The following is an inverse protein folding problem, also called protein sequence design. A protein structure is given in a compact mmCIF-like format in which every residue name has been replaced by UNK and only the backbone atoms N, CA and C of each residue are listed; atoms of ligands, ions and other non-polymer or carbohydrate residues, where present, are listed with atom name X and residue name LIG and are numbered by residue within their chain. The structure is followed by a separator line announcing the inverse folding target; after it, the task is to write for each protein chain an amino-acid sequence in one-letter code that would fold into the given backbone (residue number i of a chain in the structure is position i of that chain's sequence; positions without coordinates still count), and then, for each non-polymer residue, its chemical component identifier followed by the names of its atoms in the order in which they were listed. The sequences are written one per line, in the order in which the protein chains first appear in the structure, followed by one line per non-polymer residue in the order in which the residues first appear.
data_IF_660721720773
#
_entry.id   IF_660721720773
#
_cell.length_a   1.000
_cell.length_b   1.000
_cell.length_c   1.000
_cell.angle_alpha   90.00
_cell.angle_beta   90.00
_cell.angle_gamma   90.00
#
_symmetry.space_group_name_H-M   'P 1'
#
loop_
_entity.id
_entity.type
_entity.pdbx_description
1 polymer ?
#
# COMPACT_ATOMS: atom_id res chain seq x y z
N UNK A 1 23.21 4.49 -13.25
CA UNK A 1 22.04 3.39 -12.84
C UNK A 1 22.86 3.10 -11.34
N UNK A 2 22.00 3.53 -10.39
CA UNK A 2 22.08 3.04 -9.28
C UNK A 2 21.51 1.49 -8.91
N UNK A 3 22.17 1.02 -8.66
CA UNK A 3 21.42 -0.18 -8.04
C UNK A 3 20.33 -0.49 -7.21
N UNK A 4 19.33 -1.14 -7.10
CA UNK A 4 18.30 -1.17 -6.55
C UNK A 4 18.67 -1.75 -5.45
N UNK A 5 18.06 -0.88 -4.25
CA UNK A 5 18.03 -1.13 -3.09
C UNK A 5 17.16 -2.04 -2.18
N UNK A 6 17.76 -3.40 -2.20
CA UNK A 6 16.69 -3.84 -1.67
C UNK A 6 16.24 -3.82 -0.41
N UNK A 7 14.78 -3.38 0.07
CA UNK A 7 14.35 -3.58 1.50
C UNK A 7 13.86 -4.88 1.53
N UNK A 8 13.79 -5.29 3.33
CA UNK A 8 14.40 -4.10 4.32
C UNK A 8 15.57 -4.10 3.75
N UNK A 9 16.24 -3.10 4.68
CA UNK A 9 17.99 -2.60 5.24
C UNK A 9 17.89 -2.36 6.43
N UNK A 10 18.85 -2.62 7.35
CA UNK A 10 18.98 -2.09 8.61
C UNK A 10 20.49 -1.46 8.61
N UNK A 11 20.90 -0.42 9.30
CA UNK A 11 22.04 0.37 9.47
C UNK A 11 21.96 1.18 10.62
N UNK A 12 23.20 0.80 11.07
CA UNK A 12 23.69 2.00 12.54
C UNK A 12 25.18 1.84 12.85
N UNK A 13 25.33 3.07 13.48
CA UNK A 13 26.72 3.13 13.50
C UNK A 13 26.93 4.88 14.14
N UNK A 14 28.35 5.27 14.37
CA UNK A 14 28.58 5.82 15.16
C UNK A 14 28.54 6.88 13.84
N UNK A 15 27.81 8.26 14.32
CA UNK A 15 28.09 9.28 12.84
C UNK A 15 28.99 10.29 13.18
N UNK A 16 29.79 10.48 14.59
CA UNK A 16 30.22 11.12 15.57
C UNK A 16 30.97 10.35 16.24
N UNK A 17 32.19 10.13 16.24
CA UNK A 17 32.73 9.41 17.74
C UNK A 17 33.17 10.83 18.84
N UNK A 18 32.32 10.13 19.85
CA UNK A 18 32.98 11.23 21.44
C UNK A 18 34.45 11.95 21.52
N UNK A 19 34.40 12.44 22.07
CA UNK A 19 35.58 13.47 22.55
C UNK A 19 35.70 13.65 23.92
N UNK A 20 36.81 14.21 24.31
CA UNK A 20 37.18 14.97 25.86
C UNK A 20 36.86 16.02 25.98
N UNK A 21 36.72 17.13 24.96
CA UNK A 21 36.56 18.20 24.43
C UNK A 21 35.13 18.94 24.22
N UNK A 22 34.90 19.75 23.92
CA UNK A 22 33.66 20.28 23.63
C UNK A 22 33.81 20.95 22.84
N UNK A 23 33.18 20.46 21.02
CA UNK A 23 33.26 20.80 19.66
C UNK A 23 32.31 22.34 19.47
N UNK A 24 33.17 23.17 18.65
CA UNK A 24 32.35 24.60 18.64
C UNK A 24 31.45 23.82 17.22
N UNK A 25 29.77 24.11 17.41
CA UNK A 25 28.65 23.75 16.56
C UNK A 25 29.07 23.45 15.21
N UNK A 26 30.10 24.56 14.88
CA UNK A 26 30.65 24.42 13.05
C UNK A 26 31.33 23.42 13.08
N UNK A 27 32.29 22.57 14.06
CA UNK A 27 33.06 22.05 14.06
C UNK A 27 32.29 20.85 13.91
N UNK A 28 31.25 20.63 14.73
CA UNK A 28 30.31 19.25 14.13
C UNK A 28 29.43 19.18 13.15
N UNK A 29 29.47 20.65 12.85
CA UNK A 29 28.56 20.61 10.63
C UNK A 29 29.68 20.18 10.61
N UNK A 30 30.66 20.03 10.11
CA UNK A 30 32.03 20.03 8.93
C UNK A 30 32.37 18.92 9.08
N UNK A 31 32.19 17.73 10.07
CA UNK A 31 32.56 16.47 10.26
C UNK A 31 31.48 15.68 10.30
N UNK A 32 29.97 15.83 10.62
CA UNK A 32 29.02 14.60 10.75
C UNK A 32 28.27 15.17 9.03
N UNK A 33 28.00 16.69 8.40
CA UNK A 33 27.03 17.07 7.64
C UNK A 33 27.40 15.93 5.87
N UNK A 34 28.71 15.58 5.43
CA UNK A 34 28.88 14.93 4.72
C UNK A 34 28.42 13.57 4.77
N UNK A 35 28.22 12.78 6.36
CA UNK A 35 27.87 11.46 6.65
C UNK A 35 26.09 11.55 6.50
N UNK A 36 25.70 12.16 7.40
CA UNK A 36 24.41 12.70 7.44
C UNK A 36 23.57 12.97 5.96
N UNK A 37 24.06 13.49 5.26
CA UNK A 37 23.47 14.00 3.93
C UNK A 37 23.11 12.61 3.18
N UNK A 38 24.31 11.92 2.88
CA UNK A 38 24.34 10.62 2.38
C UNK A 38 23.21 9.92 2.80
N UNK A 39 22.93 9.60 4.95
CA UNK A 39 21.95 9.35 5.30
C UNK A 39 20.55 9.38 5.15
N UNK A 40 20.21 10.82 4.50
CA UNK A 40 19.47 11.28 4.45
C UNK A 40 18.65 11.12 2.83
N UNK A 41 19.71 11.45 1.94
CA UNK A 41 19.52 11.05 0.62
C UNK A 41 18.74 9.37 0.48
N UNK A 42 19.24 8.69 1.37
CA UNK A 42 18.62 7.42 1.14
C UNK A 42 17.42 7.12 1.87
N UNK A 43 17.13 7.98 2.86
CA UNK A 43 16.07 7.71 3.70
C UNK A 43 14.87 8.78 3.38
N UNK A 44 15.13 10.12 2.89
CA UNK A 44 14.03 11.44 3.31
C UNK A 44 14.15 11.51 1.44
N UNK A 45 14.34 10.78 0.66
CA UNK A 45 14.68 11.99 -0.61
C UNK A 45 14.07 10.36 -1.87
N UNK A 46 12.91 10.44 -2.39
CA UNK A 46 12.00 9.48 -3.09
C UNK A 46 11.79 10.05 -4.82
N UNK A 47 12.87 10.08 -5.29
CA UNK A 47 12.60 10.28 -6.99
C UNK A 47 12.21 10.09 -7.46
N UNK A 48 10.81 10.62 -8.05
CA UNK A 48 10.03 9.64 -9.08
C UNK A 48 10.27 9.21 -10.30
N UNK A 49 11.38 9.53 -10.56
CA UNK A 49 12.22 8.40 -11.64
C UNK A 49 12.39 7.21 -11.29
N UNK A 50 12.61 6.86 -10.37
CA UNK A 50 13.12 5.48 -9.31
C UNK A 50 11.72 4.75 -8.48
N UNK A 51 10.80 5.16 -9.24
CA UNK A 51 9.38 5.06 -8.96
C UNK A 51 9.36 3.46 -9.79
N UNK A 52 8.64 2.20 -8.96
CA UNK A 52 8.93 1.20 -9.33
C UNK A 52 10.46 -0.10 -9.42
N UNK A 53 11.87 0.73 -9.73
CA UNK A 53 12.93 0.23 -9.56
C UNK A 53 13.49 0.25 -8.30
N UNK A 54 13.85 1.78 -7.78
CA UNK A 54 14.40 1.95 -6.22
C UNK A 54 13.60 2.10 -5.23
N UNK A 55 12.30 2.70 -5.78
CA UNK A 55 10.79 2.54 -4.40
C UNK A 55 9.51 1.93 -4.36
N UNK A 56 8.66 1.39 -4.19
CA UNK A 56 7.29 1.21 -4.25
C UNK A 56 6.47 1.80 -3.07
N UNK A 57 5.33 1.68 -3.59
CA UNK A 57 4.22 2.23 -2.86
C UNK A 57 4.06 1.43 -1.77
N UNK A 58 4.33 1.93 -0.11
CA UNK A 58 4.11 1.27 0.78
C UNK A 58 5.70 0.91 1.21
N UNK A 59 6.66 1.50 0.66
CA UNK A 59 7.67 1.69 1.26
C UNK A 59 7.97 2.83 2.24
N UNK A 60 8.58 2.49 3.17
CA UNK A 60 8.91 3.52 4.19
C UNK A 60 10.19 3.74 4.94
N UNK A 61 10.98 4.41 5.57
CA UNK A 61 11.93 4.97 6.20
C UNK A 61 12.25 5.89 7.40
N UNK A 62 12.94 5.43 8.21
CA UNK A 62 13.74 6.33 9.14
C UNK A 62 14.48 6.61 9.06
N UNK A 63 15.57 7.45 9.86
CA UNK A 63 16.99 7.77 10.36
C UNK A 63 16.79 8.93 11.95
N UNK A 64 17.39 7.71 12.67
CA UNK A 64 17.06 8.43 14.16
C UNK A 64 18.49 8.84 14.38
N UNK A 65 18.76 10.07 14.76
CA UNK A 65 20.18 10.65 15.31
C UNK A 65 19.69 10.66 16.90
N UNK A 66 20.43 9.85 17.64
CA UNK A 66 20.68 9.79 19.36
C UNK A 66 22.19 10.05 20.04
N UNK A 67 22.19 10.70 21.17
CA UNK A 67 23.20 10.33 21.83
C UNK A 67 22.49 10.37 23.42
N UNK A 68 23.34 10.21 23.95
CA UNK A 68 23.19 10.08 25.40
C UNK A 68 23.49 11.45 26.34
N UNK A 69 22.58 11.78 27.01
CA UNK A 69 22.51 12.91 28.18
C UNK A 69 23.21 12.65 29.64
N UNK A 70 22.70 11.18 29.97
CA UNK A 70 23.09 10.41 31.21
C UNK A 70 23.06 9.00 30.64
N UNK A 71 23.38 8.60 32.16
CA UNK A 71 23.59 6.59 31.71
C UNK A 71 22.04 5.92 31.35
N UNK A 72 21.01 6.69 31.76
CA UNK A 72 19.75 6.57 32.15
C UNK A 72 18.70 7.25 30.62
N UNK A 73 19.11 8.03 30.15
CA UNK A 73 18.19 9.14 29.09
C UNK A 73 19.46 9.86 27.76
N UNK A 74 18.54 9.50 26.60
CA UNK A 74 19.15 9.84 25.30
C UNK A 74 18.01 10.78 25.11
N UNK A 75 18.66 11.92 24.05
CA UNK A 75 18.08 12.86 23.56
C UNK A 75 17.76 12.14 21.94
N UNK A 76 16.99 12.64 21.43
CA UNK A 76 17.24 12.07 19.36
C UNK A 76 16.19 13.18 18.70
N UNK A 77 16.67 13.22 17.53
CA UNK A 77 15.81 13.64 16.58
C UNK A 77 16.33 12.65 15.39
N UNK A 78 15.03 12.49 15.08
CA UNK A 78 14.17 11.51 14.04
C UNK A 78 13.48 11.99 12.68
N UNK A 79 13.87 11.46 11.64
CA UNK A 79 13.30 11.81 10.13
C UNK A 79 12.40 10.15 10.27
N UNK A 80 11.05 10.68 9.72
CA UNK A 80 10.46 9.14 8.80
C UNK A 80 9.81 10.08 7.91
N UNK A 81 9.79 9.07 6.48
CA UNK A 81 9.70 9.25 5.37
C UNK A 81 9.03 8.24 4.32
N UNK A 82 7.92 8.88 3.95
CA UNK A 82 7.26 7.55 2.88
C UNK A 82 6.92 8.08 1.40
N UNK A 83 7.30 7.60 0.59
CA UNK A 83 7.32 7.73 -1.48
C UNK A 83 5.63 9.20 -0.99
N UNK A 84 5.97 10.22 -1.76
CA UNK A 84 5.21 11.02 -1.97
C UNK A 84 4.27 11.74 -1.13
N UNK A 85 4.92 11.83 0.31
CA UNK A 85 4.37 12.51 1.32
C UNK A 85 5.75 12.93 1.86
N UNK A 86 5.33 13.92 2.89
CA UNK A 86 6.06 15.64 3.26
C UNK A 86 6.92 14.48 4.31
N UNK A 87 8.62 14.90 4.68
CA UNK A 87 9.32 14.51 5.34
C UNK A 87 8.75 14.71 6.88
N UNK A 88 8.47 13.27 8.06
CA UNK A 88 8.55 13.90 9.42
C UNK A 88 9.49 13.96 9.78
N UNK A 89 10.28 15.14 10.66
CA UNK A 89 11.09 15.20 11.52
C UNK A 89 10.16 15.09 12.85
N UNK A 90 11.01 14.53 13.73
CA UNK A 90 10.55 14.67 14.97
C UNK A 90 11.79 14.52 16.16
N UNK A 91 11.62 15.63 17.14
CA UNK A 91 12.80 15.79 18.52
C UNK A 91 12.17 15.68 19.63
N UNK A 92 12.87 14.94 20.57
CA UNK A 92 12.60 14.45 21.83
C UNK A 92 12.45 15.69 22.44
N UNK A 93 10.85 15.45 23.04
CA UNK A 93 10.39 16.27 24.01
C UNK A 93 10.31 16.15 25.75
N UNK A 94 10.96 14.92 25.97
CA UNK A 94 10.84 14.18 27.70
C UNK A 94 9.47 13.60 27.66
N UNK A 95 8.07 13.37 26.89
CA UNK A 95 7.08 13.31 27.21
C UNK A 95 6.78 12.03 27.90
N UNK A 96 7.57 11.29 26.59
CA UNK A 96 8.07 9.79 26.88
C UNK A 96 9.01 9.29 27.24
N UNK A 97 10.22 9.67 28.02
CA UNK A 97 11.14 9.24 28.47
C UNK A 97 11.44 10.90 29.65
N UNK A 98 10.61 10.35 31.16
CA UNK A 98 11.02 11.26 31.69
C UNK A 98 12.32 11.83 32.31
N UNK A 99 13.40 11.11 32.36
CA UNK A 99 14.61 11.70 33.07
C UNK A 99 15.10 12.24 31.78
N UNK A 100 14.81 11.89 30.31
CA UNK A 100 15.76 13.04 29.20
C UNK A 100 14.26 14.63 29.30
N UNK A 101 13.53 14.39 29.72
CA UNK A 101 12.85 15.86 30.19
C UNK A 101 13.90 16.86 30.74
N UNK A 102 14.09 16.16 32.15
CA UNK A 102 14.87 17.10 32.85
C UNK A 102 16.02 17.72 32.01
N UNK A 103 16.93 17.10 31.36
CA UNK A 103 18.15 17.82 30.44
C UNK A 103 17.58 18.56 29.12
N UNK A 104 15.92 18.96 29.11
CA UNK A 104 15.08 20.20 28.63
C UNK A 104 14.84 20.74 28.63
N UNK A 105 15.97 22.13 28.97
CA UNK A 105 15.44 23.55 29.39
C UNK A 105 14.00 24.19 28.98
N UNK A 106 13.71 25.20 29.01
CA UNK A 106 12.49 25.66 28.66
C UNK A 106 13.36 26.87 27.62
N UNK A 107 14.20 27.04 27.33
CA UNK A 107 14.87 27.97 26.25
C UNK A 107 15.07 27.21 25.06
N UNK A 108 15.37 25.71 25.34
CA UNK A 108 15.73 24.89 24.37
C UNK A 108 14.59 24.18 23.74
N UNK A 109 13.18 24.67 24.40
CA UNK A 109 11.81 23.87 24.19
C UNK A 109 11.15 24.97 23.20
N UNK A 110 11.44 26.62 23.70
CA UNK A 110 11.40 27.86 22.73
C UNK A 110 12.05 27.91 21.69
N UNK A 111 13.48 27.24 21.59
CA UNK A 111 13.99 27.18 20.32
C UNK A 111 13.81 26.45 19.41
N UNK A 112 13.37 24.93 19.37
CA UNK A 112 12.28 24.48 18.83
C UNK A 112 11.28 24.83 17.82
N UNK A 113 10.49 25.68 18.83
CA UNK A 113 9.30 26.35 18.85
C UNK A 113 9.42 27.80 17.58
N UNK A 114 10.08 28.26 17.75
CA UNK A 114 10.63 29.45 16.72
C UNK A 114 11.74 28.50 15.53
N UNK A 115 12.32 27.38 15.51
CA UNK A 115 11.94 26.69 14.42
C UNK A 115 11.20 26.43 13.39
N UNK A 116 9.77 26.37 14.10
CA UNK A 116 8.10 25.99 13.22
C UNK A 116 7.99 24.49 13.38
N UNK A 117 9.06 24.06 14.88
CA UNK A 117 8.39 22.90 15.32
C UNK A 117 6.68 23.20 16.25
N UNK A 118 6.42 21.90 15.98
CA UNK A 118 4.81 21.89 17.18
C UNK A 118 4.77 20.66 17.96
N UNK A 119 4.62 20.86 18.82
CA UNK A 119 4.05 19.43 20.02
C UNK A 119 3.20 18.58 19.30
N UNK A 120 3.04 17.62 18.99
CA UNK A 120 2.20 16.50 18.90
C UNK A 120 2.50 15.27 18.51
N UNK A 121 1.60 14.16 18.04
CA UNK A 121 2.27 12.82 17.64
C UNK A 121 1.75 12.31 18.88
N UNK A 122 1.79 11.00 19.18
CA UNK A 122 1.37 10.05 20.11
C UNK A 122 2.35 10.12 21.48
N UNK A 123 3.88 10.42 20.83
CA UNK A 123 4.46 10.51 21.87
C UNK A 123 4.86 12.07 22.87
N UNK A 124 3.58 13.11 22.06
CA UNK A 124 4.19 14.29 22.23
C UNK A 124 5.21 14.56 22.24
N UNK A 125 5.86 14.27 21.82
CA UNK A 125 7.40 15.07 20.71
C UNK A 125 6.90 16.38 20.15
N UNK A 126 8.31 17.25 19.74
CA UNK A 126 8.39 18.53 18.80
C UNK A 126 8.40 17.25 16.96
N UNK A 127 7.28 18.20 16.62
CA UNK A 127 7.28 17.63 14.74
C UNK A 127 7.30 18.98 13.81
N UNK A 128 7.99 18.64 12.97
CA UNK A 128 7.70 19.50 11.60
C UNK A 128 7.65 18.56 10.55
N UNK A 129 6.96 19.34 9.29
CA UNK A 129 6.48 18.80 8.10
C UNK A 129 8.07 19.32 7.51
N UNK A 130 8.57 18.94 6.55
CA UNK A 130 9.10 19.38 5.55
C UNK A 130 9.15 18.67 4.20
N UNK A 131 9.31 18.89 3.23
CA UNK A 131 8.98 19.55 1.65
C UNK A 131 10.62 18.74 1.42
N UNK A 132 10.67 17.91 0.78
CA UNK A 132 11.77 17.55 -0.03
C UNK A 132 11.86 16.96 -1.91
N UNK A 133 12.19 17.71 -2.20
CA UNK A 133 11.96 17.76 -4.06
C UNK A 133 13.42 17.26 -4.30
N UNK A 134 14.20 17.60 -3.62
CA UNK A 134 15.75 17.86 -4.65
C UNK A 134 16.80 17.31 -3.84
N UNK A 135 17.67 16.75 -4.40
CA UNK A 135 19.15 15.40 -3.65
C UNK A 135 19.58 17.12 -2.05
N UNK A 136 19.38 18.43 -2.96
CA UNK A 136 20.10 19.90 -2.22
C UNK A 136 19.20 19.79 -1.50
N UNK A 137 18.20 19.21 -0.74
CA UNK A 137 17.42 19.85 0.12
C UNK A 137 17.72 18.67 1.40
N UNK A 138 17.96 17.45 0.96
CA UNK A 138 18.78 16.27 2.04
C UNK A 138 19.75 16.96 2.46
N UNK A 139 20.73 17.35 2.07
CA UNK A 139 21.72 18.99 2.92
C UNK A 139 21.53 19.77 3.66
N UNK A 140 20.23 20.29 3.29
CA UNK A 140 19.53 21.54 4.35
C UNK A 140 19.19 20.50 4.89
N UNK A 141 18.13 19.82 4.84
CA UNK A 141 17.48 18.91 6.30
C UNK A 141 18.90 18.82 7.45
N UNK A 142 20.01 18.05 6.76
CA UNK A 142 21.03 17.28 7.26
C UNK A 142 21.47 18.83 8.47
N UNK A 143 21.84 20.13 7.60
CA UNK A 143 21.85 20.94 8.52
C UNK A 143 21.21 21.28 9.51
N UNK A 144 19.56 21.43 9.56
CA UNK A 144 18.82 21.59 10.03
C UNK A 144 19.19 20.68 11.67
N UNK A 145 19.00 19.74 11.26
CA UNK A 145 19.24 18.92 12.13
C UNK A 145 20.63 18.21 12.86
N UNK A 146 21.57 18.98 12.40
CA UNK A 146 22.93 18.96 13.46
C UNK A 146 22.45 20.66 14.11
N UNK A 147 21.80 21.25 13.84
CA UNK A 147 21.70 22.90 14.18
C UNK A 147 20.19 22.72 15.41
N UNK A 148 19.82 21.26 15.28
CA UNK A 148 18.60 21.05 16.24
C UNK A 148 19.40 19.94 17.56
N UNK A 149 20.49 19.60 17.11
CA UNK A 149 21.01 18.46 18.73
C UNK A 149 21.81 19.63 18.79
N UNK A 150 22.79 20.76 18.13
CA UNK A 150 23.96 21.21 19.07
C UNK A 150 23.04 22.69 19.83
N UNK A 151 22.08 22.97 19.22
CA UNK A 151 21.13 24.33 19.27
C UNK A 151 20.30 24.34 20.01
N UNK A 152 19.38 23.76 20.50
CA UNK A 152 18.45 22.89 21.02
C UNK A 152 18.64 21.49 21.95
N UNK A 153 19.50 20.62 21.58
CA UNK A 153 19.69 20.16 22.59
C UNK A 153 20.58 19.71 23.25
N UNK A 154 21.17 20.49 22.85
CA UNK A 154 22.74 20.74 23.85
C UNK A 154 23.85 19.90 23.63
N UNK A 155 23.94 19.13 22.23
CA UNK A 155 25.09 17.91 21.89
C UNK A 155 26.54 18.98 21.46
N UNK A 156 27.55 18.65 22.02
CA UNK A 156 28.36 19.04 22.32
C UNK A 156 29.49 18.68 21.74
N UNK A 157 29.46 17.53 21.27
CA UNK A 157 30.48 16.02 20.81
C UNK A 157 31.41 15.78 21.64
N UNK A 158 31.06 15.69 23.21
CA UNK A 158 31.75 14.61 24.02
C UNK A 158 30.60 13.32 23.88
N UNK A 159 29.69 13.00 24.02
CA UNK A 159 29.11 11.74 23.60
C UNK A 159 29.27 11.91 22.24
N UNK A 160 29.13 10.21 22.14
CA UNK A 160 29.07 9.64 20.69
C UNK A 160 27.63 10.22 19.97
N UNK A 161 27.43 10.22 18.86
CA UNK A 161 25.93 10.68 17.95
C UNK A 161 26.41 9.43 17.30
N UNK A 162 25.10 8.69 17.56
CA UNK A 162 24.91 7.46 16.91
C UNK A 162 23.87 7.84 15.78
N UNK A 163 23.76 7.19 14.40
CA UNK A 163 22.78 7.31 13.85
C UNK A 163 21.95 5.87 13.75
N UNK A 164 20.59 5.60 13.91
CA UNK A 164 20.23 4.30 13.08
C UNK A 164 19.22 4.62 11.82
N UNK A 165 19.55 3.49 10.93
CA UNK A 165 18.72 3.78 9.91
C UNK A 165 17.94 2.30 9.25
N UNK A 166 16.34 3.04 8.78
CA UNK A 166 15.92 1.47 8.59
C UNK A 166 15.21 1.72 7.17
N UNK A 167 15.26 1.39 6.13
CA UNK A 167 14.78 0.76 4.97
C UNK A 167 13.58 -0.06 5.24
N UNK A 168 12.27 0.47 5.41
CA UNK A 168 11.27 -0.96 5.40
C UNK A 168 10.07 -0.82 3.92
N UNK A 169 9.72 -2.21 4.57
CA UNK A 169 8.03 -1.91 3.37
C UNK A 169 6.77 -2.47 3.92
N UNK A 170 5.85 -2.14 3.96
CA UNK A 170 4.92 -2.57 3.90
C UNK A 170 3.88 -3.43 3.26
N UNK A 171 4.42 -3.65 2.15
CA UNK A 171 4.17 -4.96 1.33
C UNK A 171 5.03 -6.01 1.23
N UNK A 172 4.91 -7.12 1.22
CA UNK A 172 5.31 -7.97 1.32
C UNK A 172 5.57 -8.87 -0.38
N UNK A 173 6.81 -9.56 -0.64
CA UNK A 173 6.37 -10.23 -1.99
C UNK A 173 5.35 -11.42 -1.94
N UNK A 174 4.77 -11.65 -3.00
CA UNK A 174 3.68 -12.68 -3.19
C UNK A 174 4.17 -12.89 -4.65
N UNK A 175 3.88 -14.57 -5.04
CA UNK A 175 3.48 -14.68 -5.89
C UNK A 175 2.41 -14.39 -6.64
N UNK A 176 2.48 -13.95 -7.64
CA UNK A 176 1.17 -13.31 -8.50
C UNK A 176 0.91 -14.13 -9.80
N UNK A 177 -0.30 -13.94 -9.80
CA UNK A 177 -0.47 -14.42 -11.76
C UNK A 177 -0.78 -13.03 -12.56
N UNK A 178 0.25 -12.82 -13.65
CA UNK A 178 0.24 -11.89 -14.42
C UNK A 178 -0.13 -12.40 -15.57
N UNK A 179 -0.81 -13.89 -15.71
CA UNK A 179 -1.67 -14.53 -16.84
C UNK A 179 -2.00 -15.61 -16.04
N UNK A 180 -3.33 -16.33 -16.69
CA UNK A 180 -3.78 -17.89 -16.45
C UNK A 180 -3.92 -18.31 -17.82
N UNK A 181 -3.54 -19.46 -17.46
CA UNK A 181 -4.14 -20.61 -18.57
C UNK A 181 -5.08 -21.16 -17.91
N UNK A 182 -5.51 -21.68 -19.53
CA UNK A 182 -7.21 -22.53 -19.24
C UNK A 182 -6.83 -23.65 -18.22
N UNK A 183 -5.86 -24.16 -17.90
CA UNK A 183 -5.36 -24.90 -16.75
C UNK A 183 -5.79 -24.59 -15.37
N UNK A 184 -4.91 -23.63 -15.22
CA UNK A 184 -4.60 -22.78 -13.97
C UNK A 184 -6.23 -21.87 -13.71
N UNK A 185 -6.92 -21.35 -14.57
CA UNK A 185 -8.07 -21.13 -14.16
C UNK A 185 -9.63 -22.31 -13.75
N UNK A 186 -9.35 -23.03 -14.76
CA UNK A 186 -9.91 -24.65 -14.24
C UNK A 186 -9.77 -24.81 -12.87
N UNK A 187 -8.44 -24.98 -12.66
CA UNK A 187 -8.02 -25.23 -11.10
C UNK A 187 -8.50 -24.29 -9.92
N UNK A 188 -8.35 -23.02 -10.26
CA UNK A 188 -9.48 -21.59 -9.62
C UNK A 188 -10.60 -21.90 -8.72
N UNK A 189 -11.41 -22.52 -10.39
CA UNK A 189 -12.93 -22.31 -10.12
C UNK A 189 -12.74 -23.36 -9.76
N UNK A 190 -12.24 -24.99 -9.54
CA UNK A 190 -13.08 -25.87 -8.39
C UNK A 190 -12.39 -25.72 -7.68
N UNK A 191 -11.46 -25.25 -6.89
CA UNK A 191 -10.68 -24.62 -6.01
C UNK A 191 -11.89 -23.89 -4.92
N UNK A 192 -12.56 -23.11 -5.81
CA UNK A 192 -13.60 -22.33 -5.37
C UNK A 192 -14.94 -23.48 -5.54
N UNK A 193 -14.94 -24.21 -5.07
CA UNK A 193 -16.02 -25.09 -5.20
C UNK A 193 -17.10 -25.30 -6.96
N UNK A 194 -16.49 -24.88 -7.04
CA UNK A 194 -17.31 -24.66 -8.57
C UNK A 194 -16.92 -26.40 -9.69
N UNK A 195 -18.20 -27.01 -9.56
CA UNK A 195 -18.10 -28.22 -10.39
C UNK A 195 -18.57 -27.17 -12.14
N UNK A 196 -17.38 -27.18 -13.08
CA UNK A 196 -16.99 -27.02 -14.39
C UNK A 196 -17.15 -28.24 -15.42
N UNK A 197 -17.58 -27.96 -16.60
CA UNK A 197 -16.79 -28.73 -17.88
C UNK A 197 -15.91 -27.90 -18.75
N UNK A 198 -15.48 -27.54 -19.56
CA UNK A 198 -15.02 -26.81 -20.49
C UNK A 198 -15.79 -27.13 -21.56
N UNK A 199 -16.27 -26.01 -22.73
CA UNK A 199 -17.09 -25.58 -23.80
C UNK A 199 -15.71 -24.82 -24.22
N UNK A 200 -16.27 -24.54 -25.53
CA UNK A 200 -15.45 -24.04 -26.73
C UNK A 200 -14.43 -24.84 -27.39
N UNK A 201 -14.13 -24.70 -28.71
CA UNK A 201 -13.28 -25.05 -29.57
C UNK A 201 -12.38 -23.30 -30.09
N UNK A 202 -10.88 -23.80 -30.32
CA UNK A 202 -10.11 -22.74 -30.81
C UNK A 202 -10.28 -21.53 -29.19
N UNK A 203 -9.74 -20.14 -29.85
CA UNK A 203 -9.89 -19.20 -29.05
C UNK A 203 -10.86 -18.75 -28.45
N UNK A 204 -11.77 -19.21 -28.03
CA UNK A 204 -12.87 -18.85 -27.00
C UNK A 204 -12.95 -19.92 -26.28
N UNK A 205 -11.94 -20.35 -25.04
CA UNK A 205 -11.82 -21.60 -24.16
C UNK A 205 -12.49 -21.11 -22.85
N UNK A 206 -13.67 -21.67 -22.47
CA UNK A 206 -14.38 -21.32 -21.41
C UNK A 206 -14.96 -22.48 -20.62
N UNK A 207 -15.37 -22.36 -19.78
CA UNK A 207 -15.99 -23.24 -18.69
C UNK A 207 -17.29 -23.26 -18.27
N UNK A 208 -18.27 -23.95 -18.34
CA UNK A 208 -19.57 -24.04 -18.08
C UNK A 208 -20.08 -24.46 -16.61
N UNK A 209 -20.33 -23.65 -15.64
CA UNK A 209 -20.75 -24.58 -14.50
C UNK A 209 -21.92 -25.63 -14.76
N UNK A 210 -21.62 -26.87 -14.12
CA UNK A 210 -22.60 -28.07 -14.38
C UNK A 210 -23.65 -28.28 -13.00
N UNK A 211 -23.30 -27.60 -12.00
CA UNK A 211 -24.21 -27.38 -10.51
C UNK A 211 -24.90 -26.16 -10.72
N UNK A 212 -26.16 -25.84 -9.77
CA UNK A 212 -26.62 -24.82 -9.38
C UNK A 212 -25.32 -23.86 -8.62
N UNK A 213 -25.55 -22.06 -8.63
CA UNK A 213 -26.29 -21.77 -10.05
C UNK A 213 -25.18 -22.09 -10.91
N UNK A 214 -25.92 -21.84 -12.60
CA UNK A 214 -25.21 -22.38 -13.57
C UNK A 214 -24.87 -20.65 -14.66
N UNK A 215 -23.61 -20.79 -15.01
CA UNK A 215 -23.01 -19.46 -15.31
C UNK A 215 -21.45 -20.05 -16.50
N UNK A 216 -21.34 -19.25 -17.46
CA UNK A 216 -20.50 -19.68 -18.14
C UNK A 216 -18.65 -18.78 -17.00
N UNK A 217 -18.02 -19.41 -17.67
CA UNK A 217 -16.79 -18.66 -17.44
C UNK A 217 -14.83 -18.58 -18.75
N UNK A 218 -15.39 -17.73 -18.92
CA UNK A 218 -14.12 -17.27 -20.61
C UNK A 218 -12.98 -16.34 -19.87
N UNK A 219 -12.04 -17.40 -20.58
CA UNK A 219 -10.92 -16.39 -20.52
C UNK A 219 -10.98 -15.28 -21.38
N UNK A 220 -10.52 -14.27 -21.36
CA UNK A 220 -9.90 -12.57 -22.07
C UNK A 220 -8.44 -12.33 -22.57
N UNK A 221 -8.40 -11.71 -23.25
CA UNK A 221 -7.24 -10.76 -24.13
C UNK A 221 -5.67 -11.89 -23.43
N UNK A 222 -6.28 -12.58 -24.69
CA UNK A 222 -4.74 -13.24 -25.10
C UNK A 222 -3.45 -12.55 -25.24
N UNK A 223 -2.33 -13.18 -24.42
CA UNK A 223 -1.19 -12.64 -24.88
C UNK A 223 -0.48 -12.77 -26.42
N UNK A 224 -0.45 -11.95 -26.58
CA UNK A 224 0.34 -11.87 -28.18
C UNK A 224 2.12 -12.49 -28.43
N UNK A 225 2.34 -12.37 -26.86
CA UNK A 225 4.01 -13.17 -26.96
C UNK A 225 4.15 -14.37 -26.23
N UNK A 226 2.62 -15.12 -25.37
CA UNK A 226 2.63 -16.25 -24.96
C UNK A 226 1.21 -16.64 -25.54
N UNK A 227 0.96 -17.46 -26.41
CA UNK A 227 -0.26 -18.33 -27.16
C UNK A 227 -0.79 -18.94 -25.80
N UNK A 228 -1.97 -19.22 -25.46
CA UNK A 228 -2.94 -19.95 -24.00
C UNK A 228 -2.64 -19.05 -23.13
N UNK A 229 -1.99 -17.55 -22.67
CA UNK A 229 -2.01 -17.22 -21.93
C UNK A 229 -2.81 -15.77 -21.80
N UNK A 230 -3.73 -15.73 -21.10
CA UNK A 230 -5.11 -14.79 -20.75
C UNK A 230 -4.56 -13.91 -19.87
N UNK A 231 -4.74 -12.49 -19.78
CA UNK A 231 -4.31 -11.30 -19.21
C UNK A 231 -5.57 -10.88 -18.14
N UNK A 232 -7.25 -11.98 -18.91
CA UNK A 232 -8.43 -11.34 -17.74
C UNK A 232 -8.93 -12.95 -17.99
N UNK A 233 -10.80 -12.85 -17.44
CA UNK A 233 -11.73 -13.71 -17.31
C UNK A 233 -12.77 -13.40 -17.38
N UNK A 234 -13.83 -13.42 -17.46
CA UNK A 234 -15.72 -13.17 -18.13
C UNK A 234 -16.29 -14.13 -17.45
N UNK A 235 -16.89 -14.07 -15.87
CA UNK A 235 -17.94 -14.71 -15.50
C UNK A 235 -19.37 -14.49 -16.29
N UNK A 236 -20.43 -15.01 -16.34
CA UNK A 236 -21.61 -14.56 -16.96
C UNK A 236 -23.01 -15.51 -16.59
N UNK A 237 -24.13 -15.09 -16.28
CA UNK A 237 -24.94 -15.73 -15.90
C UNK A 237 -26.15 -15.68 -16.61
N UNK A 238 -26.94 -16.26 -17.46
CA UNK A 238 -27.91 -15.76 -18.58
C UNK A 238 -29.18 -16.40 -17.85
N UNK A 239 -30.19 -15.84 -17.68
CA UNK A 239 -31.55 -16.56 -17.62
C UNK A 239 -32.47 -15.91 -18.32
N UNK A 240 -33.34 -16.80 -19.18
CA UNK A 240 -34.80 -16.27 -19.67
C UNK A 240 -35.83 -16.53 -18.65
N UNK A 241 -36.58 -14.67 -19.15
CA UNK A 241 -37.69 -14.64 -17.87
C UNK A 241 -38.71 -14.25 -19.04
N UNK A 242 -39.98 -13.81 -18.39
CA UNK A 242 -40.84 -13.34 -19.16
C UNK A 242 -40.77 -11.61 -19.09
N UNK A 243 -41.25 -11.09 -20.06
CA UNK A 243 -41.18 -10.01 -20.15
C UNK A 243 -41.62 -9.01 -18.76
N UNK A 244 -42.60 -9.10 -17.81
CA UNK A 244 -42.97 -8.46 -17.05
C UNK A 244 -41.68 -8.59 -15.92
N UNK A 245 -41.40 -9.80 -15.24
CA UNK A 245 -40.52 -10.04 -14.48
C UNK A 245 -39.01 -9.74 -14.87
N UNK A 246 -38.40 -9.91 -16.37
CA UNK A 246 -37.20 -9.96 -16.53
C UNK A 246 -37.07 -8.06 -16.11
N UNK A 247 -37.90 -6.95 -16.42
CA UNK A 247 -38.00 -5.22 -15.89
C UNK A 247 -37.74 -5.32 -14.53
N UNK A 248 -38.31 -6.36 -13.59
CA UNK A 248 -38.11 -6.12 -12.26
C UNK A 248 -37.02 -6.88 -11.63
N UNK A 249 -36.61 -8.12 -11.97
CA UNK A 249 -35.39 -8.40 -11.70
C UNK A 249 -34.20 -7.74 -12.24
N UNK A 250 -33.93 -6.91 -13.16
CA UNK A 250 -33.06 -6.45 -13.85
C UNK A 250 -32.89 -4.85 -12.55
N UNK A 251 -33.88 -4.02 -12.58
CA UNK A 251 -33.90 -3.09 -11.84
C UNK A 251 -33.35 -3.45 -9.95
N UNK A 252 -33.95 -4.63 -10.01
CA UNK A 252 -33.72 -5.22 -8.19
C UNK A 252 -32.24 -5.51 -8.28
N UNK A 253 -31.51 -5.66 -9.57
CA UNK A 253 -30.23 -6.38 -9.35
C UNK A 253 -29.53 -5.10 -9.88
N UNK A 254 -29.84 -4.36 -10.54
CA UNK A 254 -28.59 -3.34 -10.57
C UNK A 254 -28.78 -2.42 -9.41
N UNK A 255 -30.04 -2.05 -8.46
CA UNK A 255 -29.73 -1.51 -7.28
C UNK A 255 -28.74 -2.17 -6.16
N UNK A 256 -28.56 -4.04 -6.13
CA UNK A 256 -28.16 -4.38 -5.37
C UNK A 256 -26.88 -5.00 -5.63
N UNK A 257 -26.52 -4.74 -6.59
CA UNK A 257 -25.25 -5.33 -7.15
C UNK A 257 -24.00 -4.77 -7.81
N UNK A 258 -24.07 -3.28 -7.37
CA UNK A 258 -23.28 -1.91 -7.82
C UNK A 258 -21.93 -2.83 -8.82
N UNK A 259 -21.08 -3.71 -8.43
CA UNK A 259 -19.97 -4.42 -9.19
C UNK A 259 -20.13 -5.07 -10.63
N UNK A 260 -21.23 -5.54 -10.57
CA UNK A 260 -21.76 -6.45 -11.82
C UNK A 260 -22.65 -6.18 -12.61
N UNK A 261 -22.30 -5.42 -13.67
CA UNK A 261 -23.37 -5.44 -15.11
C UNK A 261 -24.43 -6.32 -14.98
N UNK A 262 -25.69 -5.19 -15.03
CA UNK A 262 -26.73 -6.38 -15.34
C UNK A 262 -27.17 -6.13 -16.67
N UNK A 263 -27.39 -6.79 -17.80
CA UNK A 263 -27.39 -6.25 -19.22
C UNK A 263 -29.36 -6.94 -19.46
N UNK A 264 -30.41 -6.56 -20.38
CA UNK A 264 -30.53 -7.80 -21.78
C UNK A 264 -29.49 -7.89 -22.47
N UNK A 265 -29.69 -9.26 -23.03
CA UNK A 265 -28.65 -9.22 -24.01
C UNK A 265 -29.34 -9.11 -25.65
N UNK A 266 -29.29 -9.23 -26.48
CA UNK A 266 -29.56 -9.52 -27.60
C UNK A 266 -31.14 -10.42 -28.08
N UNK A 267 -30.64 -11.32 -27.02
CA UNK A 267 -31.74 -12.32 -27.39
C UNK A 267 -33.15 -12.25 -26.05
N UNK A 268 -32.81 -11.03 -25.50
CA UNK A 268 -33.60 -10.66 -24.61
C UNK A 268 -33.99 -11.57 -23.34
N UNK A 269 -32.32 -12.28 -22.98
CA UNK A 269 -32.66 -12.61 -22.11
C UNK A 269 -31.71 -11.81 -20.85
N UNK A 270 -31.57 -11.98 -19.64
CA UNK A 270 -31.11 -11.61 -18.56
C UNK A 270 -29.40 -12.07 -18.55
N UNK A 271 -28.81 -10.98 -18.36
CA UNK A 271 -27.03 -11.04 -18.54
C UNK A 271 -26.98 -10.36 -17.05
N UNK A 272 -25.98 -11.27 -16.08
CA UNK A 272 -25.30 -10.53 -15.12
C UNK A 272 -23.93 -10.81 -16.14
N UNK A 273 -23.14 -10.26 -15.12
CA UNK A 273 -21.29 -10.41 -15.78
C UNK A 273 -20.61 -9.81 -14.74
N UNK A 274 -19.07 -10.67 -14.41
CA UNK A 274 -18.14 -10.06 -14.42
C UNK A 274 -17.00 -10.17 -14.81
N UNK A 275 -15.93 -9.16 -14.92
CA UNK A 275 -15.04 -9.47 -15.41
C UNK A 275 -13.57 -9.03 -14.56
N UNK A 276 -12.44 -9.99 -14.45
CA UNK A 276 -11.88 -9.71 -13.98
C UNK A 276 -10.53 -9.58 -14.62
N UNK A 277 -9.39 -8.53 -14.81
CA UNK A 277 -7.93 -8.11 -14.93
C UNK A 277 -6.98 -8.91 -14.22
N UNK A 278 -6.28 -9.92 -14.71
CA UNK A 278 -4.78 -10.35 -14.11
C UNK A 278 -3.67 -9.57 -14.64
N UNK A 279 -3.35 -9.02 -15.75
CA UNK A 279 -2.81 -8.69 -16.23
C UNK A 279 -1.85 -7.01 -15.37
N UNK A 280 -0.66 -7.74 -15.13
CA UNK A 280 -0.13 -6.37 -14.45
C UNK A 280 -0.21 -7.13 -12.57
N UNK A 281 -0.35 -8.69 -12.31
CA UNK A 281 0.18 -9.68 -11.49
C UNK A 281 -1.09 -9.06 -9.85
N UNK A 282 -1.84 -10.36 -10.15
CA UNK A 282 -2.35 -10.44 -8.94
C UNK A 282 -2.67 -11.79 -7.97
N UNK A 283 -2.89 -11.71 -6.68
CA UNK A 283 -2.40 -12.69 -5.85
C UNK A 283 -3.65 -14.05 -6.23
N UNK A 284 -3.59 -14.87 -5.79
CA UNK A 284 -4.70 -16.19 -5.54
C UNK A 284 -5.79 -15.60 -4.71
N UNK A 285 -5.47 -15.18 -3.43
CA UNK A 285 -6.28 -14.52 -2.40
C UNK A 285 -7.15 -13.61 -3.39
N UNK A 286 -6.83 -12.38 -4.01
CA UNK A 286 -7.19 -11.94 -4.95
C UNK A 286 -8.24 -11.82 -5.69
N UNK A 287 -7.91 -13.61 -6.35
CA UNK A 287 -8.78 -14.18 -7.26
C UNK A 287 -9.63 -14.92 -6.74
N UNK A 288 -9.33 -15.35 -5.77
CA UNK A 288 -10.55 -16.25 -4.71
C UNK A 288 -11.59 -14.97 -4.26
N UNK A 289 -10.68 -14.34 -3.76
CA UNK A 289 -12.14 -12.96 -3.29
C UNK A 289 -12.69 -12.20 -4.67
N UNK A 290 -12.72 -12.32 -5.94
CA UNK A 290 -13.16 -11.80 -7.10
C UNK A 290 -14.44 -12.82 -7.42
N UNK A 291 -14.26 -14.18 -7.35
CA UNK A 291 -15.14 -15.19 -7.23
C UNK A 291 -16.03 -15.30 -6.18
N UNK A 292 -15.27 -15.21 -5.22
CA UNK A 292 -16.48 -14.84 -3.99
C UNK A 292 -17.41 -13.55 -4.44
N UNK A 293 -17.07 -12.61 -4.72
CA UNK A 293 -18.26 -11.81 -5.53
C UNK A 293 -18.97 -12.16 -6.23
N UNK A 294 -18.47 -12.92 -7.30
CA UNK A 294 -19.39 -13.44 -8.17
C UNK A 294 -20.46 -14.24 -7.85
N UNK A 295 -19.96 -14.90 -6.55
CA UNK A 295 -21.23 -16.11 -5.86
C UNK A 295 -22.14 -15.80 -5.21
N UNK A 296 -21.65 -14.22 -4.63
CA UNK A 296 -22.83 -13.09 -3.69
C UNK A 296 -23.88 -12.46 -4.65
N UNK A 297 -23.39 -12.37 -6.48
CA UNK A 297 -24.01 -11.75 -6.84
C UNK A 297 -25.39 -13.14 -7.63
N UNK A 298 -24.89 -14.05 -7.76
CA UNK A 298 -25.36 -15.16 -8.32
C UNK A 298 -26.50 -15.54 -7.69
N UNK A 299 -26.17 -15.48 -5.86
CA UNK A 299 -27.53 -16.00 -5.13
C UNK A 299 -28.32 -14.75 -5.34
N UNK A 300 -28.15 -13.27 -5.46
CA UNK A 300 -29.04 -12.68 -5.23
C UNK A 300 -29.64 -12.62 -6.64
N UNK A 301 -28.88 -12.46 -7.83
CA UNK A 301 -29.52 -13.12 -8.62
C UNK A 301 -30.59 -13.91 -9.09
N UNK A 302 -30.47 -15.25 -8.03
CA UNK A 302 -31.46 -16.11 -8.16
C UNK A 302 -32.32 -16.01 -7.22
N UNK A 303 -32.37 -15.33 -5.73
CA UNK A 303 -33.01 -14.79 -5.15
C UNK A 303 -34.48 -13.87 -6.23
N UNK A 304 -33.71 -12.90 -6.27
CA UNK A 304 -34.16 -11.86 -7.16
C UNK A 304 -35.35 -12.81 -8.50
N UNK A 305 -34.42 -13.79 -9.11
CA UNK A 305 -35.69 -14.47 -9.88
C UNK A 305 -36.66 -15.03 -9.72
N UNK A 306 -36.32 -15.90 -8.43
CA UNK A 306 -37.69 -16.81 -7.34
C UNK A 306 -38.53 -15.56 -7.05
N UNK A 307 -38.61 -14.63 -6.67
CA UNK A 307 -38.94 -13.59 -5.56
C UNK A 307 -40.28 -13.38 -6.91
N UNK A 308 -39.81 -12.80 -7.72
CA UNK A 308 -40.56 -12.24 -9.09
C UNK A 308 -41.01 -13.27 -10.07
N UNK A 309 -40.11 -14.68 -9.82
CA UNK A 309 -41.31 -15.18 -10.71
C UNK A 309 -42.67 -16.08 -10.22
N UNK A 310 -42.53 -16.24 -8.93
CA UNK A 310 -43.58 -16.77 -7.99
C UNK A 310 -44.88 -15.63 -7.93
N UNK A 311 -44.45 -14.45 -7.63
CA UNK A 311 -45.31 -13.60 -7.67
C UNK A 311 -46.14 -13.36 -8.81
N UNK A 312 -45.32 -13.71 -10.17
CA UNK A 312 -46.26 -13.97 -11.59
C UNK A 312 -47.19 -14.68 -11.40
N UNK A 313 -46.95 -16.07 -11.10
CA UNK A 313 -47.73 -16.83 -11.04
C UNK A 313 -49.01 -16.65 -10.40
N UNK A 314 -48.72 -15.74 -9.10
CA UNK A 314 -49.88 -16.08 -8.18
C UNK A 314 -51.20 -14.90 -8.78
N UNK A 315 -50.41 -13.87 -9.99
CA UNK A 315 -51.26 -13.01 -10.69
C UNK A 315 -52.10 -13.57 -11.48
N UNK A 316 -51.78 -15.07 -11.83
CA UNK A 316 -52.45 -15.35 -13.39
C UNK A 316 -53.28 -16.21 -12.49
N UNK A 317 -53.40 -17.02 -11.52
CA UNK A 317 -54.06 -17.39 -10.92
C UNK A 317 -55.37 -16.72 -9.94
N UNK A 318 -55.60 -14.95 -9.52
CA UNK A 318 -56.44 -14.31 -9.21
C UNK A 318 -57.38 -13.26 -10.82
#
# INVERSE_FOLDING_TARGET
MTEAVSRPVDDEGPLLAGGTQILAPQAILDQALPALTGHLERVAWWPPADRGTGWRIGDFSFCVLEFPVSDAALLYAQVWSEPGEAVLVEVSSGAWSPPAGDHLSEANRQALLNRGFETGGRAGNYRKLVQLETRADCRKLARELLAVLTECLGYDGRAPLHYKLHLGQRTRPAQVFESLTFDDFGRLLRACGSAIEPIGEGNREAYRATGQPRFVAALQCESDEHAGHFSGFTLSMYARLAPAVLIAVEQELKASLPFAPVLIDGDGDLCVRQSVFVGGGVTESYLRHMLGFWWSAMSAASEAIKKHADVADERVLN
#
